data_IF_758210192946
#
_entry.id   IF_758210192946
#
_cell.length_a   1.000
_cell.length_b   1.000
_cell.length_c   1.000
_cell.angle_alpha   90.00
_cell.angle_beta   90.00
_cell.angle_gamma   90.00
#
_symmetry.space_group_name_H-M   'P 1'
#
loop_
_entity.id
_entity.type
_entity.pdbx_description
1 polymer ?
#
# COMPACT_ATOMS: atom_id res chain seq x y z
N UNK A 1 20.15 -9.04 5.32
CA UNK A 1 20.72 -7.85 3.98
C UNK A 1 19.57 -6.94 3.18
N UNK A 2 20.09 -6.12 3.64
CA UNK A 2 19.34 -4.66 4.08
C UNK A 2 19.04 -4.50 2.48
N UNK A 3 17.93 -4.91 1.98
CA UNK A 3 17.72 -4.88 0.30
C UNK A 3 16.40 -3.87 -0.09
N UNK A 4 16.07 -3.72 -0.87
CA UNK A 4 14.65 -2.76 -0.80
C UNK A 4 13.32 -3.67 -0.81
N UNK A 5 13.74 -5.24 -0.77
CA UNK A 5 12.64 -6.22 -0.32
C UNK A 5 12.50 -5.77 1.35
N UNK A 6 12.95 -5.67 2.01
CA UNK A 6 13.43 -5.28 3.36
C UNK A 6 12.94 -4.68 3.84
N UNK A 7 13.61 -3.26 3.24
CA UNK A 7 12.62 -1.84 3.44
C UNK A 7 11.40 -1.64 3.12
N UNK A 8 10.91 -2.15 1.79
CA UNK A 8 9.17 -2.22 1.27
C UNK A 8 8.61 -3.05 1.97
N UNK A 9 9.12 -4.04 2.69
CA UNK A 9 8.29 -4.79 3.95
C UNK A 9 7.76 -4.20 5.12
N UNK A 10 8.90 -3.16 5.25
CA UNK A 10 9.03 -2.44 6.60
C UNK A 10 7.73 -1.44 6.77
N UNK A 11 8.46 -0.26 5.22
CA UNK A 11 7.33 0.58 5.13
C UNK A 11 5.76 0.05 4.61
N UNK A 12 5.96 -0.77 4.72
CA UNK A 12 4.14 -1.01 4.05
C UNK A 12 3.11 -2.12 5.36
N UNK A 13 4.10 -2.25 6.36
CA UNK A 13 3.74 -2.68 7.78
C UNK A 13 3.46 -1.65 8.14
N UNK A 14 4.36 -0.56 8.79
CA UNK A 14 4.16 1.18 8.95
C UNK A 14 3.00 1.53 8.61
N UNK A 15 3.05 1.58 7.31
CA UNK A 15 1.73 2.33 6.54
C UNK A 15 0.43 1.59 6.67
N UNK A 16 0.48 0.27 6.59
CA UNK A 16 -1.06 -0.41 7.43
C UNK A 16 -1.26 -0.06 8.75
N UNK A 17 -0.51 -0.07 9.61
CA UNK A 17 -1.31 0.59 11.03
C UNK A 17 -1.16 1.82 10.78
N UNK A 18 -0.65 2.74 9.95
CA UNK A 18 -1.27 4.36 10.00
C UNK A 18 -2.89 4.36 9.50
N UNK A 19 -3.03 3.57 8.29
CA UNK A 19 -4.68 3.32 7.47
C UNK A 19 -5.02 2.72 9.17
N UNK A 20 -5.29 1.78 9.46
CA UNK A 20 -6.24 1.52 10.23
C UNK A 20 -6.50 2.18 11.51
N UNK A 21 -5.34 3.24 11.80
CA UNK A 21 -5.95 4.14 12.77
C UNK A 21 -6.50 5.50 12.31
N UNK A 22 -6.33 5.41 10.81
CA UNK A 22 -6.94 6.66 10.02
C UNK A 22 -8.75 5.98 9.64
N UNK A 23 -8.41 4.64 9.55
CA UNK A 23 -10.25 4.06 9.36
C UNK A 23 -10.65 4.09 10.34
N UNK A 24 -10.32 3.66 11.89
CA UNK A 24 -10.96 3.98 13.27
C UNK A 24 -11.74 5.14 13.22
N UNK A 25 -10.85 6.15 13.36
CA UNK A 25 -11.53 7.51 13.43
C UNK A 25 -12.55 7.88 12.31
N UNK A 26 -12.72 7.43 11.25
CA UNK A 26 -13.66 7.53 10.02
C UNK A 26 -14.75 6.82 10.86
N UNK A 27 -14.80 5.51 11.23
CA UNK A 27 -15.78 4.76 11.67
C UNK A 27 -16.71 5.12 13.04
N UNK A 28 -15.82 6.00 13.60
CA UNK A 28 -15.88 6.41 14.96
C UNK A 28 -17.23 8.01 14.28
N UNK A 29 -16.69 8.68 12.93
CA UNK A 29 -17.52 9.53 12.53
C UNK A 29 -18.51 8.57 11.78
N UNK A 30 -18.93 7.47 11.83
CA UNK A 30 -19.74 6.62 10.72
C UNK A 30 -19.59 6.87 9.50
N UNK A 31 -18.45 6.98 8.96
CA UNK A 31 -17.90 6.57 7.72
C UNK A 31 -17.72 5.36 7.59
N UNK A 32 -18.44 4.54 7.40
CA UNK A 32 -18.46 2.87 7.59
C UNK A 32 -17.67 2.27 5.96
N UNK A 33 -18.61 2.56 5.16
CA UNK A 33 -18.22 2.34 3.98
C UNK A 33 -17.02 2.24 2.82
N UNK A 34 -16.81 3.94 3.47
CA UNK A 34 -15.54 4.54 2.55
C UNK A 34 -14.52 4.33 3.35
N UNK A 35 -14.44 3.81 4.99
CA UNK A 35 -13.29 2.95 5.79
C UNK A 35 -12.99 1.52 5.28
N UNK A 36 -14.35 1.02 5.41
CA UNK A 36 -13.75 -0.33 4.79
C UNK A 36 -13.22 -0.63 3.51
N UNK A 37 -13.55 0.23 2.54
CA UNK A 37 -12.45 -0.19 0.73
C UNK A 37 -10.84 0.31 1.56
N UNK A 38 -11.02 1.57 1.75
CA UNK A 38 -9.54 2.45 2.49
C UNK A 38 -9.17 1.23 3.14
N UNK A 39 -9.43 0.76 3.97
CA UNK A 39 -9.29 -0.52 5.12
C UNK A 39 -8.78 -1.58 4.12
N UNK A 40 -9.21 -2.19 3.28
CA UNK A 40 -9.24 -2.88 2.35
C UNK A 40 -7.52 -3.05 1.34
N UNK A 41 -7.73 -1.55 0.80
CA UNK A 41 -7.07 -1.56 -0.56
C UNK A 41 -5.61 -0.76 0.63
N UNK A 42 -5.46 0.01 1.39
CA UNK A 42 -4.28 0.20 2.17
C UNK A 42 -3.04 -0.64 2.70
N UNK A 43 -4.07 -2.20 3.21
CA UNK A 43 -3.36 -3.34 4.00
C UNK A 43 -3.27 -4.23 3.17
N UNK A 44 -3.75 -4.19 1.94
CA UNK A 44 -3.31 -5.02 1.03
C UNK A 44 -2.31 -4.78 0.82
N UNK A 45 -1.55 -3.96 0.38
CA UNK A 45 -0.35 -3.17 -0.12
C UNK A 45 0.55 -4.18 0.32
N UNK A 46 0.68 -4.23 1.61
CA UNK A 46 1.96 -5.28 2.44
C UNK A 46 1.79 -6.55 2.72
N UNK A 47 0.17 -6.97 2.53
CA UNK A 47 -0.16 -8.34 2.65
C UNK A 47 0.22 -8.99 1.50
N UNK A 48 0.05 -8.21 0.05
CA UNK A 48 0.79 -8.84 -1.22
C UNK A 48 2.54 -8.33 -1.04
N UNK A 49 3.14 -7.55 -0.33
CA UNK A 49 4.49 -7.45 -0.36
C UNK A 49 4.82 -8.42 0.23
N UNK A 50 4.14 -9.31 1.68
CA UNK A 50 4.80 -10.18 2.51
C UNK A 50 4.45 -11.29 1.70
N UNK A 51 3.72 -11.17 1.33
CA UNK A 51 3.34 -12.61 0.26
C UNK A 51 4.47 -13.07 -0.81
N UNK A 52 4.84 -11.89 -1.58
CA UNK A 52 6.01 -11.82 -2.26
C UNK A 52 7.27 -12.27 -2.30
N UNK A 53 7.36 -12.14 -0.62
CA UNK A 53 8.96 -13.10 0.10
C UNK A 53 8.87 -14.11 -0.10
N UNK A 54 7.73 -15.29 -0.22
CA UNK A 54 8.00 -16.39 -0.18
C UNK A 54 6.94 -16.97 -1.80
N UNK A 55 7.48 -16.10 -2.77
CA UNK A 55 7.22 -16.48 -4.06
C UNK A 55 7.85 -17.60 -4.79
N UNK A 56 7.27 -18.67 -5.65
CA UNK A 56 7.72 -19.65 -5.95
C UNK A 56 8.34 -19.46 -7.38
N UNK A 57 8.64 -18.39 -7.87
CA UNK A 57 8.92 -18.16 -9.06
C UNK A 57 9.67 -16.68 -9.31
N UNK A 58 9.98 -15.85 -10.15
CA UNK A 58 10.54 -14.17 -10.03
C UNK A 58 9.17 -14.08 -11.02
N UNK A 59 8.54 -14.85 -12.02
CA UNK A 59 6.99 -14.32 -12.55
C UNK A 59 6.15 -14.08 -10.73
N UNK A 60 5.90 -15.12 -10.14
CA UNK A 60 4.93 -14.94 -9.16
C UNK A 60 5.71 -14.06 -8.21
N UNK A 61 7.03 -13.32 -7.88
CA UNK A 61 6.86 -12.25 -7.24
C UNK A 61 6.86 -11.18 -7.48
N UNK A 62 6.93 -10.88 -9.19
CA UNK A 62 6.39 -9.98 -10.10
C UNK A 62 5.78 -9.24 -10.13
N UNK A 63 4.04 -10.72 -9.99
CA UNK A 63 2.76 -10.86 -9.79
C UNK A 63 2.41 -10.18 -8.71
N UNK A 64 3.06 -10.59 -7.36
CA UNK A 64 2.45 -10.02 -5.76
C UNK A 64 2.75 -9.14 -6.01
N UNK A 65 4.04 -8.20 -6.45
CA UNK A 65 4.34 -6.70 -6.40
C UNK A 65 3.05 -5.77 -7.50
N UNK A 66 2.95 -6.43 -8.52
CA UNK A 66 1.99 -5.47 -9.37
C UNK A 66 0.71 -5.40 -8.86
N UNK A 67 -0.24 -6.80 -8.02
CA UNK A 67 -1.15 -6.32 -7.27
C UNK A 67 -0.79 -5.47 -5.96
N UNK A 68 0.27 -5.10 -5.26
CA UNK A 68 0.41 -4.37 -4.28
C UNK A 68 0.79 -3.10 -5.21
N UNK A 69 0.95 -2.88 -6.02
CA UNK A 69 0.88 -1.60 -6.92
C UNK A 69 -0.45 -1.27 -7.20
N UNK A 70 -1.38 -2.21 -7.74
CA UNK A 70 -2.86 -1.76 -7.76
C UNK A 70 -3.15 -1.12 -6.59
N UNK A 71 -3.27 -1.85 -5.62
CA UNK A 71 -4.07 -1.85 -4.17
C UNK A 71 -3.14 -0.30 -3.55
N UNK A 72 -2.33 -0.04 -4.51
CA UNK A 72 -1.27 1.35 -3.60
C UNK A 72 -2.16 2.64 -4.45
N UNK A 73 -2.59 2.15 -5.87
CA UNK A 73 -3.12 3.59 -6.61
C UNK A 73 -4.70 3.48 -6.34
N UNK A 74 -5.25 2.28 -5.79
CA UNK A 74 -6.81 2.38 -5.35
C UNK A 74 -6.75 3.02 -3.83
N UNK A 75 -6.14 2.85 -3.25
CA UNK A 75 -5.62 3.79 -1.84
C UNK A 75 -5.55 5.29 -2.06
N UNK A 76 -4.50 5.30 -3.02
CA UNK A 76 -4.83 6.84 -2.93
C UNK A 76 -6.18 7.71 -3.74
N UNK A 77 -6.45 6.58 -4.50
CA UNK A 77 -8.04 7.41 -4.97
C UNK A 77 -8.76 7.64 -3.78
N UNK A 78 -8.98 6.63 -2.71
CA UNK A 78 -9.90 6.53 -1.66
C UNK A 78 -9.29 7.60 -0.65
N UNK A 79 -7.82 8.41 -0.51
CA UNK A 79 -7.47 8.91 0.11
C UNK A 79 -7.86 10.23 -0.14
N UNK A 80 -7.26 10.84 -1.13
CA UNK A 80 -8.19 11.61 -1.79
C UNK A 80 -9.14 12.09 -2.20
N UNK A 81 -10.23 11.03 -2.69
CA UNK A 81 -11.99 11.02 -2.65
C UNK A 81 -12.22 11.80 -0.80
N UNK A 82 -11.62 11.37 0.21
CA UNK A 82 -12.02 10.94 1.22
C UNK A 82 -11.27 12.92 2.02
N UNK A 83 -10.31 13.15 1.35
CA UNK A 83 -9.84 14.59 1.58
C UNK A 83 -10.66 15.73 0.90
N UNK A 84 -11.31 15.22 -0.46
CA UNK A 84 -11.96 16.14 -0.68
C UNK A 84 -13.42 16.68 -0.32
N UNK A 85 -14.10 15.02 0.24
CA UNK A 85 -16.10 15.21 -0.01
C UNK A 85 -16.10 15.09 1.85
N UNK A 86 -14.56 15.13 2.75
CA UNK A 86 -14.87 14.46 4.09
C UNK A 86 -14.18 15.06 5.08
N UNK A 87 -12.92 14.91 4.89
CA UNK A 87 -12.00 16.02 6.18
C UNK A 87 -10.55 15.29 5.48
N UNK A 88 -9.88 16.36 6.20
CA UNK A 88 -8.76 16.34 5.70
C UNK A 88 -7.98 15.39 5.96
N UNK A 89 -6.71 14.82 5.10
CA UNK A 89 -6.06 13.78 5.21
C UNK A 89 -4.68 13.61 5.28
N UNK A 90 -4.02 13.71 6.13
CA UNK A 90 -2.86 13.96 6.58
C UNK A 90 -1.53 13.72 5.28
N UNK A 91 -0.39 14.96 5.15
CA UNK A 91 0.07 14.63 3.83
C UNK A 91 0.82 13.51 4.23
N UNK A 92 1.00 12.93 5.41
CA UNK A 92 2.16 11.69 5.27
C UNK A 92 1.30 10.45 5.42
N UNK A 93 0.10 10.30 4.75
CA UNK A 93 -0.69 9.01 4.36
C UNK A 93 -0.32 9.04 2.99
N UNK A 94 -0.26 10.55 2.06
CA UNK A 94 0.17 10.50 0.80
C UNK A 94 1.58 10.85 0.67
N UNK A 95 2.21 11.09 1.05
CA UNK A 95 3.61 10.69 0.67
C UNK A 95 4.05 9.32 1.15
N UNK A 96 3.39 8.77 1.76
CA UNK A 96 4.09 7.37 2.60
C UNK A 96 3.82 6.02 0.89
N UNK A 97 1.78 6.79 0.84
CA UNK A 97 1.37 5.85 0.39
C UNK A 97 2.47 5.94 -1.63
N UNK A 98 2.91 7.34 -1.86
CA UNK A 98 3.74 7.62 -2.55
C UNK A 98 4.85 7.02 -2.56
N UNK A 99 5.38 6.88 -1.63
CA UNK A 99 7.11 6.36 -1.59
C UNK A 99 6.85 4.49 -1.72
N UNK A 100 5.89 4.12 -1.23
CA UNK A 100 5.66 2.68 -1.49
C UNK A 100 5.52 2.45 -3.02
N UNK A 101 4.76 3.34 -3.92
CA UNK A 101 4.55 3.28 -5.43
C UNK A 101 5.97 3.29 -6.08
N UNK A 102 6.62 4.30 -6.02
CA UNK A 102 8.02 4.14 -6.27
C UNK A 102 8.93 3.23 -6.24
N UNK A 103 9.14 2.88 -4.96
CA UNK A 103 9.59 1.24 -4.48
C UNK A 103 9.02 0.31 -5.51
N UNK A 104 7.52 0.22 -5.58
CA UNK A 104 7.05 -1.11 -6.15
C UNK A 104 7.65 -1.18 -7.05
N UNK A 105 7.22 0.38 -7.97
CA UNK A 105 7.83 0.32 -9.40
C UNK A 105 9.27 0.01 -9.85
N UNK A 106 10.16 0.05 -8.90
CA UNK A 106 11.66 0.01 -8.94
C UNK A 106 11.70 -1.19 -8.92
N UNK A 107 11.24 -1.82 -7.58
CA UNK A 107 11.58 -3.79 -7.43
C UNK A 107 11.27 -4.03 -8.59
N UNK A 108 9.64 -4.16 -9.21
CA UNK A 108 9.18 -4.78 -10.33
C UNK A 108 10.28 -5.00 -11.61
N UNK A 109 10.54 -3.53 -12.37
CA UNK A 109 11.62 -2.87 -13.21
C UNK A 109 13.15 -3.92 -12.87
N UNK A 110 13.69 -3.66 -11.93
CA UNK A 110 14.88 -4.37 -11.39
C UNK A 110 14.56 -6.15 -11.62
N UNK A 111 13.35 -6.35 -10.94
CA UNK A 111 13.11 -8.19 -11.20
C UNK A 111 12.96 -8.40 -12.71
N UNK A 112 12.19 -7.23 -13.49
CA UNK A 112 11.89 -7.63 -14.83
C UNK A 112 13.14 -7.97 -15.73
N UNK A 113 14.20 -7.01 -15.21
CA UNK A 113 15.25 -6.75 -15.97
C UNK A 113 16.37 -7.86 -15.99
N UNK A 114 16.04 -8.60 -14.35
CA UNK A 114 17.32 -9.59 -14.32
C UNK A 114 16.93 -11.14 -14.41
N UNK A 115 15.55 -10.85 -15.49
CA UNK A 115 15.21 -12.48 -15.97
C UNK A 115 15.47 -12.24 -17.78
#
# INVERSE_FOLDING_TARGET
MGNSSNVIVDKSFEFSKLIIRFCLNLKEQKHFEISSQLIRSGTSIGANIKESQRAESSADFRHKLKIALKEADETKYWLSLINSEIQNVDKELFDLNEELIKLLVAIINSSSRNN
#
